data_IF_412721837609
#
_entry.id   IF_412721837609
#
_cell.length_a   1.000
_cell.length_b   1.000
_cell.length_c   1.000
_cell.angle_alpha   90.00
_cell.angle_beta   90.00
_cell.angle_gamma   90.00
#
_symmetry.space_group_name_H-M   'P 1'
#
loop_
_entity.id
_entity.type
_entity.pdbx_description
1 polymer ?
#
# COMPACT_ATOMS: atom_id res chain seq x y z
N UNK A 1 64.93 -65.08 30.55
CA UNK A 1 65.09 -64.80 28.90
C UNK A 1 63.64 -64.58 28.13
N UNK A 2 63.65 -63.76 27.45
CA UNK A 2 62.44 -63.25 26.74
C UNK A 2 61.45 -63.36 27.04
N UNK A 3 60.21 -62.44 26.35
CA UNK A 3 60.14 -61.86 25.27
C UNK A 3 58.98 -60.89 25.38
N UNK A 4 58.86 -59.29 25.63
CA UNK A 4 58.15 -58.49 25.54
C UNK A 4 57.50 -57.96 24.11
N UNK A 5 56.12 -58.33 24.14
CA UNK A 5 54.78 -57.79 22.70
C UNK A 5 54.73 -56.21 23.16
N UNK A 6 55.84 -55.97 21.71
CA UNK A 6 55.13 -53.92 21.73
C UNK A 6 53.87 -54.34 20.15
N UNK A 7 53.19 -53.46 20.60
CA UNK A 7 52.19 -52.88 19.81
C UNK A 7 52.76 -51.44 19.10
N UNK A 8 52.30 -51.84 18.06
CA UNK A 8 53.03 -51.14 16.85
C UNK A 8 52.41 -49.25 16.96
N UNK A 9 53.63 -48.78 16.65
CA UNK A 9 53.67 -47.23 15.93
C UNK A 9 54.25 -46.86 15.17
N UNK A 10 53.87 -47.53 13.40
CA UNK A 10 53.85 -47.39 12.54
C UNK A 10 52.90 -47.33 11.84
N UNK A 11 51.41 -47.69 12.56
CA UNK A 11 50.27 -47.26 11.35
C UNK A 11 49.51 -45.84 12.00
N UNK A 12 49.77 -45.15 13.17
CA UNK A 12 49.08 -43.83 13.47
C UNK A 12 49.67 -42.84 12.42
N UNK A 13 50.86 -42.99 12.39
CA UNK A 13 51.90 -41.74 11.69
C UNK A 13 51.11 -42.03 9.81
N UNK A 14 50.97 -42.83 9.54
CA UNK A 14 50.64 -42.96 7.94
C UNK A 14 49.36 -42.53 7.97
N UNK A 15 48.38 -42.62 8.49
CA UNK A 15 46.81 -42.48 8.68
C UNK A 15 46.93 -41.22 8.77
N UNK A 16 47.68 -40.23 9.05
CA UNK A 16 47.52 -38.96 9.28
C UNK A 16 48.10 -38.80 8.70
N UNK A 17 49.20 -38.67 7.71
CA UNK A 17 49.54 -38.21 6.88
C UNK A 17 48.96 -38.07 5.32
N UNK A 18 47.69 -39.21 5.51
CA UNK A 18 47.31 -39.49 4.09
C UNK A 18 45.63 -38.03 4.42
N UNK A 19 44.82 -37.88 5.13
CA UNK A 19 44.28 -36.84 5.44
C UNK A 19 44.54 -35.30 5.41
N UNK A 20 46.17 -35.28 5.15
CA UNK A 20 46.60 -33.56 5.13
C UNK A 20 46.64 -33.86 3.37
N UNK A 21 46.76 -34.55 2.76
CA UNK A 21 46.60 -34.92 0.97
C UNK A 21 45.60 -34.13 0.63
N UNK A 22 45.65 -33.53 -0.50
CA UNK A 22 44.24 -32.80 -1.66
C UNK A 22 43.49 -34.22 -2.22
N UNK A 23 42.70 -34.25 -2.72
CA UNK A 23 42.28 -35.39 -3.20
C UNK A 23 42.89 -35.17 -4.54
N UNK A 24 43.27 -34.05 -5.04
CA UNK A 24 44.18 -34.69 -6.32
C UNK A 24 45.21 -35.28 -6.34
N UNK A 25 46.29 -34.94 -5.46
CA UNK A 25 47.11 -35.36 -4.64
C UNK A 25 47.24 -37.04 -4.40
N UNK A 26 46.09 -37.48 -3.64
CA UNK A 26 45.98 -38.94 -3.37
C UNK A 26 45.91 -39.79 -4.74
N UNK A 27 44.85 -39.53 -5.60
CA UNK A 27 44.70 -40.24 -6.48
C UNK A 27 46.07 -40.09 -7.72
N UNK A 28 46.65 -38.76 -8.01
CA UNK A 28 48.12 -38.62 -8.22
C UNK A 28 48.75 -39.84 -8.03
N UNK A 29 49.05 -40.08 -6.89
CA UNK A 29 50.16 -41.11 -6.54
C UNK A 29 49.57 -42.72 -6.17
N UNK A 30 48.43 -42.63 -6.25
CA UNK A 30 47.85 -44.15 -6.47
C UNK A 30 48.01 -44.21 -8.19
N UNK A 31 47.88 -43.46 -8.88
CA UNK A 31 47.86 -44.03 -10.35
C UNK A 31 49.75 -44.18 -10.39
N UNK A 32 50.61 -43.57 -10.00
CA UNK A 32 51.73 -43.68 -10.10
C UNK A 32 52.33 -45.10 -9.69
N UNK A 33 51.66 -45.49 -8.24
CA UNK A 33 51.89 -46.27 -7.39
C UNK A 33 51.79 -47.79 -8.55
N UNK A 34 50.32 -47.66 -9.34
CA UNK A 34 49.42 -48.81 -10.43
C UNK A 34 50.58 -48.96 -11.70
N UNK A 35 51.68 -47.71 -11.97
CA UNK A 35 52.25 -47.23 -13.03
C UNK A 35 53.72 -47.79 -13.07
N UNK A 36 54.13 -48.10 -11.21
CA UNK A 36 55.21 -48.23 -10.95
C UNK A 36 56.28 -47.73 -11.10
N UNK A 37 55.70 -45.99 -11.12
CA UNK A 37 56.69 -44.85 -10.67
C UNK A 37 56.35 -44.32 -9.83
N UNK A 38 57.38 -43.86 -8.81
CA UNK A 38 57.32 -42.91 -7.35
C UNK A 38 57.61 -41.27 -7.95
N UNK A 39 57.16 -40.71 -6.74
CA UNK A 39 56.91 -39.05 -7.33
C UNK A 39 58.00 -38.59 -7.02
N UNK A 40 59.02 -38.00 -7.65
CA UNK A 40 59.85 -37.09 -7.54
C UNK A 40 59.85 -36.39 -6.67
N UNK A 41 58.79 -35.68 -6.17
CA UNK A 41 58.56 -34.68 -5.05
C UNK A 41 59.41 -35.16 -3.51
N UNK A 42 59.26 -36.47 -3.52
CA UNK A 42 59.91 -37.14 -1.88
C UNK A 42 61.15 -37.13 -1.98
N UNK A 43 61.91 -36.86 -2.67
CA UNK A 43 63.63 -36.64 -3.24
C UNK A 43 63.92 -34.72 -2.27
N UNK A 44 63.49 -34.49 -2.96
CA UNK A 44 63.27 -32.66 -2.97
C UNK A 44 63.23 -32.42 -1.32
N UNK A 45 62.25 -32.88 0.05
CA UNK A 45 61.78 -32.81 1.11
C UNK A 45 62.56 -33.54 1.73
N UNK A 46 63.64 -34.53 1.59
CA UNK A 46 64.89 -34.89 2.19
C UNK A 46 66.22 -33.77 2.03
N UNK A 47 66.52 -33.67 0.87
CA UNK A 47 67.35 -32.47 0.54
C UNK A 47 66.60 -31.11 1.36
N UNK A 48 65.70 -30.58 1.53
CA UNK A 48 65.24 -29.92 2.59
C UNK A 48 65.51 -29.49 3.90
N UNK A 49 65.11 -30.76 4.27
CA UNK A 49 65.62 -30.69 5.63
C UNK A 49 66.96 -31.42 5.52
N UNK A 50 67.86 -31.27 5.16
CA UNK A 50 69.90 -31.05 5.32
C UNK A 50 69.88 -29.77 4.87
N UNK A 51 69.51 -28.85 3.85
CA UNK A 51 69.86 -27.70 4.01
C UNK A 51 69.21 -26.67 4.86
N UNK A 52 68.16 -27.10 5.92
CA UNK A 52 67.64 -26.29 7.24
C UNK A 52 68.61 -26.37 8.39
N UNK A 53 69.44 -27.58 8.30
CA UNK A 53 71.02 -27.59 9.44
C UNK A 53 71.88 -27.00 9.13
N UNK A 54 72.05 -26.49 7.88
CA UNK A 54 73.86 -25.87 7.08
C UNK A 54 73.07 -24.40 7.16
N UNK A 55 71.58 -23.69 7.41
CA UNK A 55 71.53 -22.18 7.03
C UNK A 55 71.19 -21.79 8.60
N UNK A 56 71.38 -22.64 9.74
CA UNK A 56 70.97 -21.93 11.14
C UNK A 56 72.46 -21.86 11.81
N UNK A 57 73.76 -22.48 11.01
CA UNK A 57 75.12 -22.32 11.03
C UNK A 57 75.59 -20.78 10.45
N UNK A 58 74.60 -20.49 9.43
CA UNK A 58 75.50 -19.30 9.06
C UNK A 58 74.57 -17.60 9.36
N UNK A 59 73.85 -17.60 10.43
CA UNK A 59 73.14 -16.68 10.81
C UNK A 59 73.56 -15.80 12.21
N UNK A 60 74.60 -15.97 12.21
CA UNK A 60 75.30 -15.71 13.27
C UNK A 60 76.17 -14.32 12.73
N UNK A 61 76.57 -13.82 11.81
CA UNK A 61 77.44 -12.73 11.00
C UNK A 61 76.88 -12.11 10.43
N UNK A 62 76.24 -10.73 10.78
CA UNK A 62 76.93 -9.54 10.07
C UNK A 62 75.29 -8.58 9.23
N UNK A 63 75.02 -7.57 10.18
CA UNK A 63 74.33 -6.55 9.87
C UNK A 63 74.59 -5.24 8.73
N UNK A 64 73.76 -4.69 8.40
CA UNK A 64 73.54 -3.36 7.80
C UNK A 64 75.11 -2.65 7.56
N UNK A 65 74.92 -1.45 6.62
CA UNK A 65 74.03 -1.09 5.59
C UNK A 65 74.54 -0.44 4.39
N UNK A 66 73.58 0.16 3.37
CA UNK A 66 73.69 1.72 2.40
C UNK A 66 74.15 2.08 1.67
N UNK A 67 74.39 2.44 0.52
CA UNK A 67 74.73 3.74 -0.10
C UNK A 67 74.32 3.71 -1.34
N UNK A 68 73.34 5.40 -2.34
CA UNK A 68 72.88 5.72 -3.19
C UNK A 68 74.01 5.92 -4.22
N UNK A 69 73.28 5.77 -5.66
CA UNK A 69 73.22 6.93 -6.92
C UNK A 69 73.76 6.38 -8.48
N UNK A 70 72.30 6.66 -8.68
CA UNK A 70 72.00 7.30 -10.09
C UNK A 70 72.49 8.00 -11.46
N UNK A 71 72.86 7.27 -12.18
CA UNK A 71 72.67 7.86 -13.75
C UNK A 71 73.87 7.61 -14.58
N UNK A 72 74.39 6.83 -15.87
CA UNK A 72 73.58 7.44 -17.35
C UNK A 72 74.15 6.06 -18.23
N UNK A 73 72.93 6.50 -19.47
CA UNK A 73 73.02 5.63 -20.57
C UNK A 73 73.84 5.68 -21.28
N UNK A 74 74.93 4.65 -21.75
CA UNK A 74 75.61 4.18 -22.82
C UNK A 74 75.12 3.25 -23.45
N UNK A 75 74.21 3.71 -24.62
CA UNK A 75 73.31 3.34 -26.08
C UNK A 75 74.45 2.18 -26.71
N UNK A 76 75.86 1.72 -26.21
CA UNK A 76 76.43 0.78 -26.78
C UNK A 76 77.02 -0.70 -26.50
N UNK A 77 75.86 -1.04 -25.79
CA UNK A 77 76.06 -2.43 -25.73
C UNK A 77 74.67 -2.87 -26.63
N UNK A 78 73.35 -2.84 -27.08
CA UNK A 78 72.49 -3.06 -27.75
C UNK A 78 72.77 -4.07 -29.07
N UNK A 79 74.13 -4.41 -29.75
CA UNK A 79 73.89 -5.13 -30.75
C UNK A 79 74.31 -6.38 -30.66
N UNK A 80 75.01 -6.74 -29.81
CA UNK A 80 75.20 -7.98 -29.12
C UNK A 80 74.58 -8.96 -28.66
N UNK A 81 73.76 -8.47 -28.03
CA UNK A 81 73.04 -9.17 -27.01
C UNK A 81 71.62 -9.42 -27.53
N UNK A 82 71.68 -9.12 -28.71
CA UNK A 82 69.77 -8.90 -29.95
C UNK A 82 69.56 -9.93 -30.34
N UNK A 83 70.98 -10.96 -30.95
CA UNK A 83 71.22 -11.61 -31.34
C UNK A 83 71.33 -13.41 -31.03
N UNK A 84 71.08 -13.68 -29.27
CA UNK A 84 71.14 -14.84 -28.74
C UNK A 84 69.57 -14.90 -27.90
N UNK A 85 69.08 -13.82 -27.63
CA UNK A 85 67.78 -13.69 -27.36
C UNK A 85 66.57 -14.08 -28.30
N UNK A 86 66.75 -14.25 -29.31
CA UNK A 86 65.64 -14.10 -30.38
C UNK A 86 65.22 -15.44 -30.75
N UNK A 87 66.13 -16.61 -29.85
CA UNK A 87 65.63 -18.58 -29.97
C UNK A 87 65.12 -18.51 -28.84
N UNK A 88 65.40 -18.35 -27.63
CA UNK A 88 64.10 -18.79 -26.92
C UNK A 88 62.92 -18.87 -26.68
N UNK A 89 61.88 -20.08 -26.75
CA UNK A 89 60.60 -19.91 -27.44
C UNK A 89 59.63 -18.76 -26.42
N UNK A 90 59.01 -17.82 -26.37
CA UNK A 90 58.26 -17.10 -26.05
C UNK A 90 57.44 -18.15 -24.96
N UNK A 91 57.49 -18.40 -23.39
CA UNK A 91 56.63 -18.58 -23.17
C UNK A 91 55.63 -18.88 -23.35
N UNK A 92 54.11 -18.87 -24.37
CA UNK A 92 53.04 -18.59 -24.25
C UNK A 92 52.70 -19.08 -23.18
N UNK A 93 51.83 -18.66 -22.10
CA UNK A 93 51.32 -18.68 -21.50
C UNK A 93 50.01 -20.22 -21.17
N UNK A 94 49.92 -21.21 -20.83
CA UNK A 94 48.94 -22.66 -21.02
C UNK A 94 47.50 -21.61 -21.24
N UNK A 95 46.97 -20.59 -20.61
CA UNK A 95 45.81 -20.07 -20.79
C UNK A 95 45.49 -19.47 -22.81
N UNK A 96 47.05 -19.53 -23.13
CA UNK A 96 46.75 -18.97 -24.86
C UNK A 96 46.98 -20.57 -25.51
N UNK A 97 46.84 -21.39 -25.07
CA UNK A 97 46.47 -22.59 -26.15
C UNK A 97 45.11 -23.09 -26.46
N UNK A 98 44.33 -22.78 -25.92
CA UNK A 98 42.92 -22.94 -25.70
C UNK A 98 41.80 -21.80 -25.86
N UNK A 99 41.58 -21.74 -27.27
CA UNK A 99 41.26 -20.29 -28.11
C UNK A 99 39.56 -19.94 -27.64
N UNK A 100 38.96 -21.46 -27.42
CA UNK A 100 37.62 -21.92 -26.95
C UNK A 100 37.27 -21.52 -25.42
N UNK A 101 38.12 -21.67 -24.43
CA UNK A 101 37.83 -21.33 -23.18
C UNK A 101 38.37 -19.42 -22.82
N UNK A 102 38.79 -18.97 -23.01
CA UNK A 102 39.12 -17.49 -23.13
C UNK A 102 37.96 -16.70 -24.05
N UNK A 103 37.41 -17.15 -24.89
CA UNK A 103 36.17 -16.61 -25.87
C UNK A 103 35.05 -16.82 -24.95
N UNK A 104 34.71 -18.40 -23.90
CA UNK A 104 33.77 -18.44 -23.39
C UNK A 104 34.29 -17.18 -21.71
N UNK A 105 34.87 -17.09 -21.11
CA UNK A 105 35.08 -16.38 -20.07
C UNK A 105 34.77 -15.13 -20.11
N UNK A 106 35.39 -14.81 -21.58
CA UNK A 106 35.08 -13.12 -22.33
C UNK A 106 33.92 -12.81 -22.43
N UNK A 107 33.04 -13.74 -22.85
CA UNK A 107 31.71 -13.56 -23.02
C UNK A 107 30.80 -13.51 -21.98
N UNK A 108 30.99 -14.21 -20.88
CA UNK A 108 30.72 -14.03 -19.31
C UNK A 108 31.33 -13.22 -18.85
N UNK A 109 32.09 -12.44 -18.73
CA UNK A 109 32.98 -11.05 -18.60
C UNK A 109 32.16 -9.68 -19.58
N UNK A 110 31.82 -9.95 -20.61
CA UNK A 110 31.19 -9.17 -21.93
C UNK A 110 30.23 -9.16 -21.19
N UNK A 111 28.92 -10.36 -21.62
CA UNK A 111 27.34 -10.36 -20.59
C UNK A 111 27.29 -9.38 -19.42
N UNK A 112 27.96 -9.63 -18.49
CA UNK A 112 27.91 -9.34 -16.68
C UNK A 112 28.15 -7.75 -17.27
N UNK A 113 29.06 -7.22 -17.58
CA UNK A 113 29.97 -6.24 -18.05
C UNK A 113 29.04 -5.21 -19.23
N UNK A 114 28.13 -5.79 -19.74
CA UNK A 114 26.84 -4.85 -20.72
C UNK A 114 25.73 -4.64 -19.41
N UNK A 115 25.83 -6.04 -18.64
CA UNK A 115 24.19 -5.96 -17.87
C UNK A 115 24.42 -4.72 -16.80
N UNK A 116 25.71 -4.51 -16.18
CA UNK A 116 26.04 -3.42 -15.40
C UNK A 116 26.64 -2.04 -16.43
N UNK A 117 26.67 -1.97 -17.42
CA UNK A 117 26.75 -0.97 -18.49
C UNK A 117 25.59 -0.40 -18.88
N UNK A 118 24.21 -1.94 -19.26
CA UNK A 118 23.41 -0.96 -19.36
C UNK A 118 22.25 -0.70 -18.08
N UNK A 119 22.76 -0.90 -17.08
CA UNK A 119 22.14 -0.86 -15.59
C UNK A 119 22.29 0.65 -15.69
N UNK A 120 23.83 1.36 -15.52
CA UNK A 120 24.15 2.56 -15.77
C UNK A 120 23.88 3.50 -16.75
N UNK A 121 23.11 3.01 -17.75
CA UNK A 121 23.07 3.41 -19.06
C UNK A 121 21.79 4.04 -18.66
N UNK A 122 20.56 2.90 -18.59
CA UNK A 122 19.22 3.20 -18.37
C UNK A 122 19.23 4.48 -17.01
N UNK A 123 19.97 4.14 -15.95
CA UNK A 123 19.93 5.53 -15.18
C UNK A 123 20.74 6.81 -15.17
N UNK A 124 21.93 6.42 -16.56
CA UNK A 124 22.19 7.99 -16.55
C UNK A 124 21.01 8.51 -17.79
N UNK A 125 20.37 7.66 -18.67
CA UNK A 125 19.09 7.98 -19.35
C UNK A 125 18.08 8.76 -18.80
N UNK A 126 17.83 8.27 -17.65
CA UNK A 126 16.68 8.43 -16.55
C UNK A 126 16.80 10.23 -16.01
N UNK A 127 18.58 9.77 -15.49
CA UNK A 127 18.89 11.60 -15.28
C UNK A 127 18.99 12.43 -16.52
N UNK A 128 19.08 12.27 -17.50
CA UNK A 128 18.87 12.94 -18.73
C UNK A 128 17.23 13.26 -18.83
N UNK A 129 16.60 12.65 -18.83
CA UNK A 129 15.07 12.51 -18.45
C UNK A 129 14.49 13.42 -17.52
N UNK A 130 15.12 13.46 -16.41
CA UNK A 130 15.14 13.77 -14.80
C UNK A 130 15.29 15.64 -14.80
N UNK A 131 16.19 15.84 -15.89
CA UNK A 131 16.29 16.89 -15.93
C UNK A 131 15.89 17.83 -17.02
N UNK A 132 15.45 16.99 -18.35
CA UNK A 132 14.75 17.45 -19.16
C UNK A 132 13.59 17.97 -19.29
N UNK A 133 12.89 19.07 -19.93
CA UNK A 133 11.75 19.49 -19.93
C UNK A 133 10.83 18.35 -20.29
N UNK A 134 10.87 17.29 -20.51
CA UNK A 134 10.30 16.35 -21.19
C UNK A 134 9.83 15.61 -19.13
N UNK A 135 10.30 15.73 -18.50
CA UNK A 135 9.96 15.51 -17.28
C UNK A 135 8.79 16.51 -16.38
N UNK A 136 8.49 17.17 -16.84
CA UNK A 136 7.84 18.31 -16.55
C UNK A 136 6.37 18.04 -16.85
N UNK A 137 5.46 18.61 -16.28
CA UNK A 137 3.89 18.50 -16.46
C UNK A 137 3.24 19.32 -17.77
N UNK A 138 3.05 18.80 -18.56
CA UNK A 138 2.99 19.74 -19.99
C UNK A 138 1.38 19.69 -20.17
N UNK A 139 0.69 18.87 -19.82
CA UNK A 139 -0.67 18.75 -19.82
C UNK A 139 -1.32 18.65 -18.91
N UNK A 140 -2.30 19.24 -18.62
CA UNK A 140 -3.55 18.65 -17.26
C UNK A 140 -4.70 18.04 -17.99
N UNK A 141 -5.73 16.93 -17.91
CA UNK A 141 -6.50 16.33 -18.36
C UNK A 141 -7.28 16.47 -17.56
N UNK A 142 -8.29 16.86 -17.01
CA UNK A 142 -9.48 16.66 -15.91
C UNK A 142 -10.50 16.15 -16.43
N UNK A 143 -10.93 14.75 -16.14
CA UNK A 143 -12.47 13.86 -16.50
C UNK A 143 -13.08 13.30 -15.31
N UNK A 144 -14.20 13.43 -15.36
CA UNK A 144 -15.32 12.59 -14.39
C UNK A 144 -16.10 14.03 -13.87
N UNK A 145 -15.98 14.67 -14.21
CA UNK A 145 -16.15 16.41 -13.73
C UNK A 145 -17.45 16.54 -14.03
N UNK A 146 -18.82 16.67 -12.95
CA UNK A 146 -19.98 17.08 -13.66
C UNK A 146 -20.46 18.17 -13.11
N UNK A 147 -20.84 18.65 -12.02
CA UNK A 147 -20.58 19.93 -11.33
C UNK A 147 -20.13 20.61 -10.90
N UNK A 148 -19.13 20.11 -10.33
CA UNK A 148 -17.59 20.80 -10.31
C UNK A 148 -17.08 21.29 -11.52
N UNK A 149 -16.38 22.85 -11.72
CA UNK A 149 -15.45 22.96 -12.85
C UNK A 149 -14.46 22.53 -12.68
N UNK A 150 -13.82 21.63 -14.18
CA UNK A 150 -12.45 21.26 -14.26
C UNK A 150 -11.32 22.59 -13.88
N UNK A 151 -11.70 23.59 -13.81
CA UNK A 151 -11.09 24.97 -13.57
C UNK A 151 -10.76 25.18 -12.33
N UNK A 152 -11.44 24.96 -11.37
CA UNK A 152 -11.46 25.34 -9.83
C UNK A 152 -10.91 23.77 -9.15
N UNK A 153 -11.18 22.80 -9.54
CA UNK A 153 -10.10 21.29 -9.51
C UNK A 153 -8.86 21.09 -10.04
N UNK A 154 -8.48 22.32 -10.94
CA UNK A 154 -6.80 22.42 -11.77
C UNK A 154 -6.56 22.75 -10.55
N UNK A 155 -7.34 24.15 -9.76
CA UNK A 155 -6.38 25.13 -8.97
C UNK A 155 -5.93 24.47 -7.56
N UNK A 156 -7.28 23.71 -6.83
CA UNK A 156 -7.47 22.76 -5.90
C UNK A 156 -6.39 22.00 -5.72
N UNK A 157 -5.83 21.26 -6.98
CA UNK A 157 -4.16 20.58 -7.08
C UNK A 157 -2.79 21.28 -6.86
N UNK A 158 -3.27 22.71 -6.92
CA UNK A 158 -1.75 23.48 -7.03
C UNK A 158 -0.45 22.70 -7.97
N UNK A 159 -0.83 21.94 -8.66
CA UNK A 159 0.36 21.96 -9.75
C UNK A 159 0.21 22.76 -10.56
N UNK A 160 1.63 22.47 -10.78
CA UNK A 160 1.71 23.51 -12.28
C UNK A 160 2.75 22.92 -13.23
N UNK A 161 2.59 23.45 -14.62
CA UNK A 161 3.36 23.43 -15.76
C UNK A 161 4.98 23.27 -15.32
N UNK A 162 5.02 23.79 -14.33
CA UNK A 162 7.23 23.56 -13.69
C UNK A 162 7.27 22.16 -13.01
N UNK A 163 6.05 21.73 -12.16
CA UNK A 163 6.15 20.62 -11.40
C UNK A 163 6.70 19.25 -12.29
N UNK A 164 7.42 18.43 -11.68
CA UNK A 164 7.69 17.17 -12.27
C UNK A 164 6.14 16.41 -12.28
N UNK A 165 6.56 15.36 -12.85
CA UNK A 165 5.66 14.45 -13.28
C UNK A 165 5.36 13.41 -12.28
N UNK A 166 6.34 13.31 -12.26
CA UNK A 166 6.54 12.10 -11.02
C UNK A 166 6.45 12.50 -9.65
N UNK A 167 6.70 13.44 -9.05
CA UNK A 167 6.53 14.12 -7.94
C UNK A 167 4.93 14.45 -8.02
N UNK A 168 4.18 14.68 -8.79
CA UNK A 168 2.80 15.37 -9.06
C UNK A 168 1.97 13.70 -9.41
N UNK A 169 2.30 12.91 -10.15
CA UNK A 169 1.83 11.62 -10.05
C UNK A 169 1.71 10.74 -8.61
N UNK A 170 2.98 10.94 -7.47
CA UNK A 170 2.83 10.07 -6.30
C UNK A 170 2.38 11.04 -5.02
N UNK A 171 2.27 12.44 -5.60
CA UNK A 171 1.60 13.34 -4.31
C UNK A 171 0.49 13.32 -4.00
N UNK A 172 0.16 12.08 -2.79
CA UNK A 172 -1.54 11.83 -2.26
C UNK A 172 -1.85 13.33 -1.77
N UNK A 173 -1.42 14.12 -1.70
CA UNK A 173 -1.71 15.51 -0.79
C UNK A 173 -2.85 15.98 -1.82
N UNK A 174 -2.22 15.97 -3.35
CA UNK A 174 -3.34 16.21 -3.78
C UNK A 174 -5.24 15.95 -3.87
N UNK A 175 -5.22 14.54 -3.39
CA UNK A 175 -6.17 14.12 -3.16
C UNK A 175 -6.85 14.69 -1.90
N UNK A 176 -6.24 14.93 -1.11
CA UNK A 176 -6.94 15.85 0.20
C UNK A 176 -6.88 17.32 0.24
N UNK A 177 -6.20 18.39 -0.80
CA UNK A 177 -6.30 19.17 -1.37
C UNK A 177 -7.68 19.61 -2.07
N UNK A 178 -7.81 18.10 -3.07
CA UNK A 178 -8.93 18.66 -3.70
C UNK A 178 -10.69 18.86 -3.44
N UNK A 179 -10.37 17.13 -2.09
CA UNK A 179 -11.25 16.97 -0.98
C UNK A 179 -11.56 18.09 0.07
N UNK A 180 -10.74 18.69 0.03
CA UNK A 180 -10.44 19.83 1.50
C UNK A 180 -11.13 20.76 0.69
N UNK A 181 -11.15 21.08 -0.22
CA UNK A 181 -11.85 22.63 -0.88
C UNK A 181 -13.32 22.53 -1.96
N UNK A 182 -13.62 20.82 -2.11
CA UNK A 182 -14.63 21.04 -2.68
C UNK A 182 -15.18 19.35 -1.89
N UNK A 183 -16.59 19.72 -1.35
CA UNK A 183 -17.48 18.57 -0.56
C UNK A 183 -17.95 17.84 -1.56
N UNK A 184 -18.15 18.02 -2.79
CA UNK A 184 -18.59 17.33 -4.03
C UNK A 184 -18.15 16.18 -4.38
N UNK A 185 -16.46 16.21 -3.76
CA UNK A 185 -15.84 14.76 -4.51
C UNK A 185 -15.79 14.14 -4.05
N UNK A 186 -15.75 12.62 -4.06
CA UNK A 186 -15.19 11.55 -3.85
C UNK A 186 -14.19 11.18 -3.63
N UNK A 187 -14.06 11.08 -5.09
CA UNK A 187 -12.53 10.41 -5.39
C UNK A 187 -11.84 11.06 -6.38
N UNK A 188 -10.51 11.25 -6.21
CA UNK A 188 -9.85 11.48 -7.03
C UNK A 188 -8.47 10.42 -7.70
N UNK A 189 -8.35 10.52 -9.04
CA UNK A 189 -6.82 9.14 -9.19
C UNK A 189 -6.32 10.03 -10.17
N UNK A 190 -4.96 10.08 -10.03
CA UNK A 190 -3.84 10.44 -11.34
C UNK A 190 -3.41 9.39 -11.89
N UNK A 191 -3.61 9.69 -13.34
CA UNK A 191 -3.23 8.76 -14.09
C UNK A 191 -2.24 9.58 -15.39
N UNK A 192 -0.91 8.67 -15.59
CA UNK A 192 -0.69 8.58 -16.44
C UNK A 192 -1.01 8.35 -18.10
N UNK A 193 -1.21 9.68 -19.20
CA UNK A 193 -1.94 9.34 -20.09
C UNK A 193 -0.72 9.48 -21.37
N UNK A 194 0.30 9.90 -21.14
CA UNK A 194 1.49 10.46 -22.08
C UNK A 194 2.71 10.54 -21.27
N UNK A 195 4.02 10.39 -21.81
CA UNK A 195 5.06 10.54 -21.62
C UNK A 195 4.79 12.03 -20.43
N UNK A 196 4.68 13.00 -20.71
CA UNK A 196 4.74 14.36 -20.18
C UNK A 196 2.96 14.98 -19.86
N UNK A 197 2.01 14.39 -20.12
CA UNK A 197 0.64 14.31 -19.64
C UNK A 197 0.02 13.37 -18.51
N UNK A 198 -0.64 14.45 -17.35
CA UNK A 198 -1.10 13.76 -16.44
C UNK A 198 -2.71 13.49 -16.73
N UNK A 199 -3.68 12.86 -16.27
CA UNK A 199 -4.80 12.44 -15.82
C UNK A 199 -5.40 12.17 -14.75
N UNK A 200 -6.64 13.35 -14.18
CA UNK A 200 -6.93 13.34 -13.27
C UNK A 200 -8.57 12.86 -13.65
N UNK A 201 -8.96 11.75 -13.03
CA UNK A 201 -10.47 11.23 -12.98
C UNK A 201 -10.63 11.70 -11.42
N UNK A 202 -12.07 12.27 -12.10
CA UNK A 202 -12.70 13.07 -10.79
C UNK A 202 -14.40 12.19 -10.30
N UNK A 203 -14.03 11.35 -9.11
CA UNK A 203 -15.70 10.94 -8.85
C UNK A 203 -16.30 11.84 -8.04
N UNK A 204 -17.16 12.32 -8.82
CA UNK A 204 -18.45 13.48 -7.57
C UNK A 204 -19.36 12.62 -6.80
N UNK A 205 -19.92 12.95 -5.56
CA UNK A 205 -21.07 12.20 -5.17
C UNK A 205 -22.39 12.85 -5.88
N UNK A 206 -23.49 11.38 -5.45
CA UNK A 206 -24.46 11.30 -6.63
C UNK A 206 -25.22 12.79 -5.45
N UNK A 207 -26.22 13.59 -5.90
CA UNK A 207 -27.04 14.37 -4.93
C UNK A 207 -28.14 13.42 -5.05
N UNK A 208 -29.09 13.57 -3.98
CA UNK A 208 -29.98 11.94 -3.58
C UNK A 208 -31.17 12.97 -3.06
N UNK A 209 -30.75 14.25 -2.04
CA UNK A 209 -31.76 14.68 -1.22
C UNK A 209 -31.68 15.56 -1.14
N UNK A 210 -32.37 16.88 -0.77
CA UNK A 210 -33.02 18.24 -0.51
C UNK A 210 -32.78 18.33 1.49
N UNK A 211 -32.22 19.09 2.09
CA UNK A 211 -32.61 19.51 2.92
C UNK A 211 -33.40 20.60 3.05
N UNK A 212 -34.15 20.52 4.08
CA UNK A 212 -35.32 21.88 3.72
C UNK A 212 -35.17 22.95 5.18
N UNK A 213 -34.60 24.03 5.02
CA UNK A 213 -34.36 25.00 5.66
C UNK A 213 -35.31 26.16 5.87
N UNK A 214 -36.39 26.94 6.43
CA UNK A 214 -37.39 27.22 6.30
C UNK A 214 -38.23 26.68 5.04
N UNK A 215 -37.54 28.05 3.49
CA UNK A 215 -38.04 28.34 2.36
C UNK A 215 -37.29 27.81 1.14
N UNK A 216 -36.10 27.33 1.58
CA UNK A 216 -34.74 26.98 0.87
C UNK A 216 -34.71 25.88 0.72
N UNK A 217 -34.04 24.96 0.24
CA UNK A 217 -33.45 24.18 0.00
C UNK A 217 -32.02 24.06 -0.60
N UNK A 218 -31.11 23.06 0.40
CA UNK A 218 -29.81 22.48 0.42
C UNK A 218 -29.16 21.08 -0.35
N UNK A 219 -28.77 21.13 -1.31
CA UNK A 219 -28.78 19.71 -1.46
C UNK A 219 -27.72 18.76 -0.43
N UNK A 220 -27.67 17.70 -0.62
CA UNK A 220 -27.69 16.32 -0.11
C UNK A 220 -26.72 15.36 -0.62
N UNK A 221 -25.70 15.07 -0.15
CA UNK A 221 -24.82 14.01 -1.01
C UNK A 221 -24.60 12.83 -0.66
N UNK A 222 -24.97 11.46 -1.07
CA UNK A 222 -25.02 10.30 -0.81
C UNK A 222 -24.41 10.12 0.41
N UNK A 223 -23.30 10.98 0.94
CA UNK A 223 -22.35 10.76 1.94
C UNK A 223 -22.93 11.24 3.13
N UNK A 224 -23.70 11.95 3.10
CA UNK A 224 -24.95 12.76 4.06
C UNK A 224 -24.18 14.14 4.51
N UNK A 225 -23.19 14.75 3.37
CA UNK A 225 -22.62 16.02 3.44
C UNK A 225 -24.03 17.14 3.19
N UNK A 226 -24.38 18.04 3.77
CA UNK A 226 -25.39 18.99 3.73
C UNK A 226 -24.37 20.26 2.36
N UNK A 227 -24.35 20.61 1.55
CA UNK A 227 -24.27 21.76 1.08
C UNK A 227 -24.72 22.93 1.39
N UNK A 228 -24.44 23.14 2.52
CA UNK A 228 -25.39 24.61 2.81
C UNK A 228 -24.68 25.77 1.88
N UNK A 229 -23.72 25.87 1.57
CA UNK A 229 -23.27 27.32 0.24
C UNK A 229 -23.96 27.26 -0.71
N UNK A 230 -25.10 26.07 -1.16
CA UNK A 230 -25.71 26.47 -2.15
C UNK A 230 -27.15 26.20 -1.68
N UNK A 231 -27.90 26.99 -2.20
CA UNK A 231 -29.43 26.75 -2.44
C UNK A 231 -30.40 26.57 -3.68
N UNK A 232 -31.56 26.05 -3.47
CA UNK A 232 -32.12 25.94 -4.80
C UNK A 232 -33.91 26.33 -4.09
N UNK A 233 -34.02 27.17 -4.67
CA UNK A 233 -35.83 27.73 -4.44
C UNK A 233 -36.99 26.49 -4.26
N UNK A 234 -36.56 25.20 -5.18
CA UNK A 234 -37.52 24.25 -5.61
C UNK A 234 -36.90 22.99 -5.42
N UNK A 235 -37.18 22.38 -4.87
CA UNK A 235 -36.73 20.67 -4.80
C UNK A 235 -37.53 20.18 -5.94
N UNK A 236 -36.58 19.60 -6.95
CA UNK A 236 -37.15 18.60 -7.51
C UNK A 236 -37.82 17.26 -7.35
N UNK A 237 -38.55 17.10 -7.85
CA UNK A 237 -39.83 15.98 -7.41
C UNK A 237 -39.31 14.38 -7.43
N UNK A 238 -37.72 14.32 -8.11
CA UNK A 238 -36.99 12.86 -8.47
C UNK A 238 -36.30 12.78 -6.93
N UNK A 239 -35.79 14.11 -5.86
CA UNK A 239 -35.07 14.16 -5.01
C UNK A 239 -35.94 13.49 -3.73
N UNK A 240 -35.41 13.28 -3.01
CA UNK A 240 -35.99 12.98 -1.41
C UNK A 240 -35.94 14.37 -0.56
N UNK A 241 -37.06 15.05 0.25
CA UNK A 241 -36.71 16.16 1.00
C UNK A 241 -36.73 15.58 2.66
N UNK A 242 -35.60 15.83 3.03
CA UNK A 242 -35.65 15.79 4.28
C UNK A 242 -35.86 17.01 4.89
N UNK A 243 -36.18 17.15 6.10
CA UNK A 243 -36.97 17.65 7.63
C UNK A 243 -35.89 17.39 8.57
N UNK A 244 -36.11 18.74 9.08
CA UNK A 244 -35.13 18.60 10.69
C UNK A 244 -33.68 17.88 10.84
N UNK A 245 -32.70 17.30 9.78
CA UNK A 245 -31.97 16.83 9.55
C UNK A 245 -30.63 17.31 10.30
N UNK A 246 -29.69 17.40 11.42
CA UNK A 246 -28.18 17.60 11.21
C UNK A 246 -27.42 16.72 10.75
N UNK A 247 -26.33 17.57 10.24
CA UNK A 247 -24.78 16.28 9.57
C UNK A 247 -25.02 15.88 10.60
N UNK A 248 -24.46 14.43 10.53
CA UNK A 248 -24.22 12.90 11.94
C UNK A 248 -24.20 12.12 11.26
N UNK A 249 -23.74 11.17 12.02
CA UNK A 249 -24.46 9.76 11.87
C UNK A 249 -25.53 9.15 11.36
N UNK A 250 -27.03 9.97 12.19
CA UNK A 250 -28.19 9.18 11.72
C UNK A 250 -28.36 9.88 10.06
N UNK A 251 -28.37 10.86 9.85
CA UNK A 251 -28.32 11.31 8.34
C UNK A 251 -26.96 10.30 7.49
N UNK A 252 -26.05 9.59 8.01
CA UNK A 252 -25.31 9.40 7.09
C UNK A 252 -25.46 7.82 7.07
N UNK A 253 -26.03 7.54 7.72
CA UNK A 253 -26.85 5.99 7.83
C UNK A 253 -27.84 5.95 6.65
N UNK A 254 -29.25 6.93 6.94
CA UNK A 254 -30.23 7.00 5.98
C UNK A 254 -29.05 7.11 4.54
N UNK A 255 -28.50 7.92 4.51
CA UNK A 255 -28.25 8.51 2.82
C UNK A 255 -27.21 6.99 2.54
N UNK A 256 -26.23 6.27 3.37
CA UNK A 256 -25.49 5.45 2.78
C UNK A 256 -26.04 4.26 2.30
N UNK A 257 -27.65 4.03 2.67
CA UNK A 257 -28.83 3.09 3.06
C UNK A 257 -29.94 3.14 2.04
N UNK A 258 -29.52 4.26 1.62
CA UNK A 258 -31.01 4.62 0.37
C UNK A 258 -31.31 4.41 -0.63
N UNK A 259 -29.98 4.02 -1.45
CA UNK A 259 -29.52 2.92 -2.78
C UNK A 259 -30.47 1.70 -2.80
N UNK A 260 -30.53 1.10 -1.29
CA UNK A 260 -30.95 -0.07 -1.11
C UNK A 260 -32.29 -0.55 -1.04
N UNK A 261 -32.96 0.66 -0.94
CA UNK A 261 -34.49 0.78 -1.02
C UNK A 261 -34.89 0.96 -2.37
N UNK A 262 -36.18 -0.23 -2.75
CA UNK A 262 -36.83 -0.19 -4.03
C UNK A 262 -36.97 0.80 -4.49
N UNK A 263 -36.90 1.30 -5.90
CA UNK A 263 -37.50 2.78 -6.71
C UNK A 263 -38.56 2.60 -6.55
N UNK A 264 -39.97 1.93 -6.45
CA UNK A 264 -40.85 1.97 -6.33
C UNK A 264 -41.33 2.48 -4.68
N UNK A 265 -40.73 2.13 -3.55
CA UNK A 265 -40.50 2.68 -2.15
C UNK A 265 -40.26 3.95 -1.98
N UNK A 266 -39.01 4.33 -2.96
CA UNK A 266 -38.62 5.57 -2.54
C UNK A 266 -39.66 6.81 -3.76
N UNK A 267 -39.44 5.92 -4.46
CA UNK A 267 -41.04 7.20 -5.50
C UNK A 267 -42.09 7.14 -4.83
N UNK A 268 -42.35 7.00 -3.84
CA UNK A 268 -43.44 6.84 -3.06
C UNK A 268 -43.49 7.57 -1.48
N UNK A 269 -42.44 8.10 -1.12
CA UNK A 269 -41.87 9.19 -0.38
C UNK A 269 -41.76 9.75 -0.38
N UNK A 270 -42.76 10.99 -0.01
CA UNK A 270 -42.82 12.39 0.10
C UNK A 270 -41.50 13.45 0.74
N UNK A 271 -41.54 12.88 1.92
CA UNK A 271 -40.34 13.18 2.76
C UNK A 271 -40.00 12.71 3.46
N UNK A 272 -39.32 12.91 4.41
CA UNK A 272 -38.16 12.20 5.66
C UNK A 272 -38.01 13.47 6.73
N UNK A 273 -38.76 12.75 7.52
CA UNK A 273 -37.76 13.87 9.18
C UNK A 273 -37.13 13.41 9.82
N UNK A 274 -36.34 13.78 10.83
CA UNK A 274 -35.52 13.11 11.90
C UNK A 274 -36.47 13.33 13.16
N UNK A 275 -36.83 12.29 13.54
CA UNK A 275 -37.60 12.44 14.94
C UNK A 275 -37.07 11.67 15.84
N UNK A 276 -35.79 11.81 16.10
CA UNK A 276 -35.22 11.53 17.40
C UNK A 276 -36.13 11.21 18.83
N UNK A 277 -36.26 9.85 19.45
CA UNK A 277 -36.99 9.66 21.03
C UNK A 277 -36.14 9.94 21.95
N UNK A 278 -36.29 9.94 23.38
CA UNK A 278 -35.63 9.77 24.13
C UNK A 278 -34.54 8.40 24.51
N UNK A 279 -35.97 7.08 23.77
CA UNK A 279 -34.52 5.84 23.48
C UNK A 279 -33.72 6.08 22.57
N UNK A 280 -34.15 6.36 20.94
CA UNK A 280 -33.61 6.26 20.12
C UNK A 280 -32.90 7.63 19.19
N UNK A 281 -32.01 8.52 19.33
CA UNK A 281 -31.50 9.48 18.61
C UNK A 281 -31.59 8.95 16.61
N UNK A 282 -31.89 8.13 16.57
CA UNK A 282 -31.51 7.44 15.15
C UNK A 282 -33.28 7.36 14.37
N UNK A 283 -34.20 7.87 15.02
CA UNK A 283 -35.35 7.86 15.07
C UNK A 283 -36.11 8.67 14.08
N UNK A 284 -36.19 8.38 12.94
CA UNK A 284 -37.21 9.27 11.57
C UNK A 284 -38.78 8.60 11.20
N UNK A 285 -39.12 9.57 11.10
CA UNK A 285 -40.59 9.63 10.17
C UNK A 285 -41.34 9.63 8.86
N UNK A 286 -40.87 8.87 7.98
CA UNK A 286 -41.16 9.32 6.39
C UNK A 286 -43.04 9.38 6.22
N UNK A 287 -42.84 10.59 5.60
CA UNK A 287 -44.35 10.53 5.11
C UNK A 287 -44.48 10.12 3.59
N UNK A 288 -45.43 9.29 3.72
CA UNK A 288 -45.50 8.62 2.22
C UNK A 288 -46.62 9.60 1.71
N UNK A 289 -46.50 9.20 0.19
CA UNK A 289 -47.23 10.41 -0.53
C UNK A 289 -49.15 9.32 -0.63
N UNK A 290 -48.96 8.23 -0.40
CA UNK A 290 -50.37 7.68 -0.06
C UNK A 290 -51.48 8.28 0.81
N UNK A 291 -50.58 8.66 1.67
CA UNK A 291 -50.97 9.26 2.95
C UNK A 291 -50.42 8.35 4.55
N UNK A 292 -49.60 7.39 3.99
CA UNK A 292 -49.56 6.71 5.59
C UNK A 292 -48.10 7.39 5.79
N UNK A 293 -47.29 7.27 7.49
CA UNK A 293 -46.25 7.46 7.56
C UNK A 293 -45.46 5.91 8.24
N UNK A 294 -44.13 6.26 8.03
CA UNK A 294 -43.45 5.33 7.98
C UNK A 294 -42.13 5.28 9.67
N UNK A 295 -42.52 5.09 10.88
CA UNK A 295 -41.49 5.75 11.76
C UNK A 295 -40.58 4.39 11.53
N UNK A 296 -39.18 5.08 11.38
CA UNK A 296 -38.42 3.41 11.32
C UNK A 296 -36.62 4.23 11.96
N UNK A 297 -35.79 3.32 12.21
CA UNK A 297 -34.49 3.70 12.65
C UNK A 297 -33.23 3.66 11.48
N UNK A 298 -32.67 5.08 11.12
CA UNK A 298 -31.64 5.12 9.65
C UNK A 298 -30.90 4.13 10.33
N UNK A 299 -30.33 2.79 11.35
CA UNK A 299 -29.77 2.24 11.30
C UNK A 299 -29.91 1.18 9.75
N UNK A 300 -31.02 0.79 10.59
CA UNK A 300 -31.61 -0.71 10.05
C UNK A 300 -32.88 -0.66 9.31
N UNK A 301 -33.64 0.46 8.92
CA UNK A 301 -34.55 0.70 7.90
C UNK A 301 -34.49 -0.08 6.56
N UNK A 302 -33.41 -0.17 6.13
CA UNK A 302 -33.24 -0.96 4.61
C UNK A 302 -33.24 -2.05 4.53
N UNK A 303 -33.65 -2.65 5.32
CA UNK A 303 -33.84 -4.69 5.81
C UNK A 303 -35.25 -4.31 5.78
N UNK A 304 -36.29 -3.58 6.03
CA UNK A 304 -38.25 -3.71 6.39
C UNK A 304 -38.67 -2.72 5.68
N UNK A 305 -38.31 -1.41 5.01
CA UNK A 305 -38.83 -0.58 4.24
C UNK A 305 -39.49 -1.13 3.02
N UNK A 306 -38.59 -1.85 2.19
CA UNK A 306 -39.19 -2.72 0.94
C UNK A 306 -40.30 -3.48 1.23
N UNK A 307 -40.87 -4.01 2.27
CA UNK A 307 -41.98 -4.55 2.80
C UNK A 307 -43.66 -3.67 2.61
N UNK A 308 -43.07 -2.27 2.83
CA UNK A 308 -43.82 -1.16 3.24
C UNK A 308 -45.40 -1.93 2.00
N UNK A 309 -44.91 -2.05 0.70
CA UNK A 309 -46.16 -2.05 -0.17
C UNK A 309 -46.82 -3.02 0.09
N UNK A 310 -46.36 -3.95 1.02
CA UNK A 310 -47.08 -5.21 1.16
C UNK A 310 -48.05 -5.07 2.01
N UNK A 311 -47.47 -4.43 3.26
CA UNK A 311 -48.46 -3.77 4.55
C UNK A 311 -49.70 -2.90 4.14
N UNK A 312 -48.65 -2.02 2.94
CA UNK A 312 -49.89 -0.76 3.14
C UNK A 312 -51.29 -1.63 1.94
N UNK A 313 -50.98 -2.57 1.31
CA UNK A 313 -52.26 -3.22 0.65
C UNK A 313 -52.70 -4.22 1.82
N UNK A 314 -52.51 -4.30 2.65
CA UNK A 314 -53.49 -5.36 4.10
C UNK A 314 -54.12 -4.57 4.61
N UNK A 315 -53.56 -2.69 5.33
CA UNK A 315 -53.72 -1.97 5.95
C UNK A 315 -55.74 -1.37 5.55
N UNK A 316 -56.17 -0.80 6.50
CA UNK A 316 -57.78 -1.13 5.74
C UNK A 316 -57.77 0.31 5.64
N UNK A 317 -57.47 1.00 6.59
CA UNK A 317 -57.00 2.54 6.83
C UNK A 317 -55.69 3.09 6.79
N UNK A 318 -55.87 4.50 6.74
CA UNK A 318 -54.80 5.42 6.70
C UNK A 318 -53.78 5.69 8.01
N UNK A 319 -52.57 5.02 8.28
CA UNK A 319 -52.16 5.24 9.47
C UNK A 319 -50.60 5.39 9.50
N UNK A 320 -49.86 4.82 10.54
CA UNK A 320 -48.48 4.36 11.12
C UNK A 320 -47.69 3.29 10.93
N UNK A 321 -46.73 2.75 9.95
CA UNK A 321 -46.15 1.57 9.93
C UNK A 321 -45.31 1.98 10.90
N UNK A 322 -45.04 1.10 12.04
CA UNK A 322 -43.79 1.22 12.80
C UNK A 322 -42.97 0.32 12.17
N UNK A 323 -41.50 0.61 12.26
CA UNK A 323 -40.39 -0.24 11.80
C UNK A 323 -39.04 -0.33 12.49
N UNK A 324 -39.39 0.49 13.99
CA UNK A 324 -38.42 0.77 14.59
C UNK A 324 -37.96 -0.89 14.86
N UNK A 325 -38.80 -2.06 16.07
CA UNK A 325 -38.51 -2.96 16.51
C UNK A 325 -39.02 -4.71 15.47
N UNK A 326 -40.00 -4.29 14.82
CA UNK A 326 -40.52 -5.20 13.62
C UNK A 326 -41.47 -4.30 12.70
N UNK A 327 -42.39 -5.10 12.41
CA UNK A 327 -43.81 -4.42 11.64
C UNK A 327 -44.66 -4.43 11.93
N UNK A 328 -45.27 -3.11 12.07
CA UNK A 328 -46.58 -3.02 12.78
C UNK A 328 -47.12 -1.50 12.32
N UNK A 329 -48.99 -2.29 12.03
CA UNK A 329 -49.19 -1.08 11.62
C UNK A 329 -50.91 -0.67 12.46
N UNK A 330 -51.12 0.90 12.44
CA UNK A 330 -51.53 1.26 13.45
C UNK A 330 -52.55 2.64 13.19
N UNK A 331 -53.83 2.23 12.61
CA UNK A 331 -54.39 3.16 11.99
C UNK A 331 -54.84 4.71 12.43
N UNK A 332 -54.40 5.88 12.08
CA UNK A 332 -54.53 7.27 13.17
C UNK A 332 -55.85 7.44 13.56
N UNK A 333 -57.12 6.96 13.68
CA UNK A 333 -57.99 6.63 14.29
C UNK A 333 -57.77 5.66 15.84
N UNK A 334 -57.23 4.70 15.56
CA UNK A 334 -56.50 3.87 16.82
C UNK A 334 -55.19 4.64 17.90
N UNK A 335 -54.78 5.16 16.77
CA UNK A 335 -53.65 6.17 17.43
C UNK A 335 -54.29 7.67 18.19
N UNK A 336 -54.96 7.72 17.42
CA UNK A 336 -55.89 9.20 18.43
C UNK A 336 -56.53 8.44 19.68
N UNK A 337 -57.53 7.27 19.75
CA UNK A 337 -57.99 6.82 20.80
C UNK A 337 -57.28 6.47 22.13
N UNK A 338 -55.76 5.99 21.55
CA UNK A 338 -55.07 5.87 22.15
C UNK A 338 -54.25 6.83 22.93
N UNK A 339 -53.97 7.76 22.45
CA UNK A 339 -53.59 8.97 22.69
C UNK A 339 -54.45 9.77 24.12
N UNK A 340 -56.23 9.65 23.62
CA UNK A 340 -56.94 10.05 24.15
C UNK A 340 -57.11 9.62 25.86
N UNK A 341 -56.84 8.14 25.35
CA UNK A 341 -57.00 7.42 26.84
C UNK A 341 -55.73 7.43 27.68
N UNK A 342 -54.14 7.46 26.98
CA UNK A 342 -53.15 7.73 27.67
C UNK A 342 -53.05 8.62 28.69
N UNK A 343 -53.52 9.93 27.73
CA UNK A 343 -54.58 11.48 28.29
C UNK A 343 -55.17 11.55 29.54
N UNK A 344 -56.10 10.64 29.56
CA UNK A 344 -56.83 10.89 30.50
C UNK A 344 -56.33 9.71 31.80
N UNK A 345 -55.68 8.90 31.34
CA UNK A 345 -55.02 8.04 32.45
C UNK A 345 -54.40 9.14 33.51
N UNK A 346 -53.11 9.75 32.38
CA UNK A 346 -51.94 10.58 32.65
C UNK A 346 -52.60 11.84 33.88
N UNK A 347 -53.75 12.30 33.39
CA UNK A 347 -54.56 13.23 34.40
C UNK A 347 -54.92 12.93 35.79
N UNK A 348 -55.99 11.12 35.55
CA UNK A 348 -56.23 10.64 36.65
C UNK A 348 -55.05 10.53 37.69
N UNK A 349 -54.14 10.04 37.03
CA UNK A 349 -52.71 9.97 38.34
C UNK A 349 -52.37 11.09 38.60
N UNK A 350 -52.01 12.17 38.17
CA UNK A 350 -51.58 13.53 38.52
C UNK A 350 -53.02 13.78 39.23
N UNK A 351 -54.29 13.98 39.26
CA UNK A 351 -55.03 14.35 40.74
C UNK A 351 -55.14 13.41 41.65
N UNK A 352 -54.76 12.20 41.63
CA UNK A 352 -54.77 11.33 42.67
C UNK A 352 -53.34 11.14 43.37
N UNK A 353 -52.08 11.97 42.88
CA UNK A 353 -51.06 12.14 43.45
C UNK A 353 -51.33 13.73 44.38
N UNK A 354 -52.11 14.64 43.97
CA UNK A 354 -52.46 15.78 44.72
C UNK A 354 -53.35 15.35 45.50
N UNK A 355 -54.06 14.77 45.48
CA UNK A 355 -55.31 14.01 46.87
C UNK A 355 -54.09 13.36 48.09
N UNK A 356 -53.19 12.71 47.68
CA UNK A 356 -52.26 12.21 48.34
C UNK A 356 -51.31 13.28 48.93
N UNK A 357 -50.91 14.34 48.47
CA UNK A 357 -50.26 15.00 48.98
C UNK A 357 -50.83 16.33 50.09
N UNK A 358 -51.78 16.76 49.44
CA UNK A 358 -52.94 17.24 50.04
C UNK A 358 -53.19 17.15 51.70
N UNK A 359 -53.64 15.68 51.78
CA UNK A 359 -53.79 14.53 53.11
C UNK A 359 -52.40 14.53 53.92
N UNK A 360 -51.20 13.99 53.64
CA UNK A 360 -49.67 14.22 54.10
C UNK A 360 -49.96 15.71 54.50
N UNK A 361 -50.50 16.90 54.04
CA UNK A 361 -49.79 18.39 54.68
C UNK A 361 -50.46 17.97 56.03
N UNK A 362 -52.27 17.85 55.57
CA UNK A 362 -53.46 17.74 56.99
C UNK A 362 -53.08 16.73 58.32
N UNK A 363 -51.98 15.77 57.82
CA UNK A 363 -51.74 14.78 58.92
C UNK A 363 -50.80 15.02 59.52
N UNK A 364 -49.91 16.40 59.07
CA UNK A 364 -48.58 16.87 59.85
C UNK A 364 -48.75 18.14 61.04
N UNK A 365 -50.14 18.47 60.77
CA UNK A 365 -50.62 19.68 61.77
C UNK A 365 -51.28 19.03 62.95
#
# INVERSE_FOLDING_TARGET
MTKDDQPSSEQDSNETREEMLTPWQRENIRYLEQHGDRPQWQDVEEELEADQELEEELLEEEESPEIVEEIETDESREEQDKKVLKDLPKSRSFADKLPKMKVQRQQRLKKRLTLLVSLFGIAALGMIYYVSPLSKVNRLEIVGNQKVEASLIAKATKLSDKDGIWSAYFDKSVLAKVKASHPRIKDVEVHLSKINNLKIVVTEFSEIAYAKEGKVFHPVLENGVILTNETVEQADDQFLVLINFTPGVSLENLMANINKVDEVVKNNIKEISSTPSKNNEYLVTMTMKDGNQIIASTKDYQDKINYYPQVASEMSEKGVVDMEAGIFSTSFDEIKKQKAEEKAKNDYEAWLKQLEDENKEKNNE
#
